data_IF_577933641113
#
_entry.id   IF_577933641113
#
_cell.length_a   1.000
_cell.length_b   1.000
_cell.length_c   1.000
_cell.angle_alpha   90.00
_cell.angle_beta   90.00
_cell.angle_gamma   90.00
#
_symmetry.space_group_name_H-M   'P 1'
#
loop_
_entity.id
_entity.type
_entity.pdbx_description
1 polymer ?
#
# COMPACT_ATOMS: atom_id res chain seq x y z
N UNK A 1 -41.47 -5.55 9.36
CA UNK A 1 -40.63 -5.23 10.09
C UNK A 1 -39.20 -6.00 9.55
N UNK A 2 -38.67 -4.79 9.09
CA UNK A 2 -37.21 -4.72 8.20
C UNK A 2 -36.27 -4.81 9.50
N UNK A 3 -35.33 -6.10 9.09
CA UNK A 3 -34.49 -6.34 10.16
C UNK A 3 -33.30 -5.20 10.12
N UNK A 4 -32.71 -4.61 11.24
CA UNK A 4 -31.96 -4.02 11.41
C UNK A 4 -30.45 -4.13 11.13
N UNK A 5 -30.23 -5.03 10.37
CA UNK A 5 -29.43 -5.74 10.15
C UNK A 5 -28.85 -5.53 8.75
N UNK A 6 -29.86 -4.80 8.39
CA UNK A 6 -30.21 -4.77 6.62
C UNK A 6 -29.48 -3.07 6.34
N UNK A 7 -30.19 -2.56 7.50
CA UNK A 7 -29.89 -0.82 7.57
C UNK A 7 -28.38 -0.51 7.56
N UNK A 8 -27.31 -1.59 8.66
CA UNK A 8 -25.83 -1.43 8.15
C UNK A 8 -25.44 -1.40 7.15
N UNK A 9 -25.75 -2.38 6.19
CA UNK A 9 -25.14 -2.74 5.00
C UNK A 9 -25.29 -2.26 3.88
N UNK A 10 -26.46 -1.07 3.74
CA UNK A 10 -27.35 -0.65 2.72
C UNK A 10 -27.53 0.98 3.61
N UNK A 11 -26.69 1.83 3.00
CA UNK A 11 -26.65 3.15 3.06
C UNK A 11 -27.45 3.92 2.98
N UNK A 12 -27.99 5.09 3.36
CA UNK A 12 -28.74 5.78 2.99
C UNK A 12 -29.15 5.84 1.29
N UNK A 13 -30.38 6.00 1.10
CA UNK A 13 -30.35 5.33 -0.30
C UNK A 13 -29.71 4.36 -1.53
N UNK A 14 -29.65 3.33 -0.65
CA UNK A 14 -29.05 2.17 -1.31
C UNK A 14 -27.84 1.96 -1.63
N UNK A 15 -26.92 3.16 -1.40
CA UNK A 15 -25.48 2.80 -1.57
C UNK A 15 -24.62 1.90 -0.56
N UNK A 16 -23.49 1.34 -1.70
CA UNK A 16 -22.71 0.31 -0.61
C UNK A 16 -21.77 1.51 0.37
N UNK A 17 -21.70 1.33 1.44
CA UNK A 17 -21.11 1.90 2.71
C UNK A 17 -19.81 1.74 3.45
N UNK A 18 -19.26 0.36 2.37
CA UNK A 18 -18.00 -0.27 2.73
C UNK A 18 -17.33 -0.37 2.08
N UNK A 19 -16.01 -0.42 2.12
CA UNK A 19 -15.24 -0.79 0.92
C UNK A 19 -15.17 -2.02 0.27
N UNK A 20 -14.74 -1.93 -0.77
CA UNK A 20 -14.67 -3.61 -1.30
C UNK A 20 -14.05 -4.30 -1.14
N UNK A 21 -14.08 -6.14 -1.38
CA UNK A 21 -13.06 -6.79 -0.67
C UNK A 21 -11.56 -6.53 -1.73
N UNK A 22 -11.87 -5.96 -2.93
CA UNK A 22 -10.57 -5.69 -3.71
C UNK A 22 -9.65 -4.47 -3.33
N UNK A 23 -10.54 -3.46 -2.92
CA UNK A 23 -10.24 -2.57 -2.07
C UNK A 23 -9.29 -2.56 -1.83
N UNK A 24 -9.78 -3.57 -0.48
CA UNK A 24 -9.07 -4.11 1.16
C UNK A 24 -7.52 -4.72 0.41
N UNK A 25 -7.95 -5.76 -0.74
CA UNK A 25 -6.51 -6.40 -0.84
C UNK A 25 -5.76 -5.13 -1.75
N UNK A 26 -6.03 -4.63 -2.48
CA UNK A 26 -5.26 -3.76 -3.11
C UNK A 26 -4.42 -3.01 -1.85
N UNK A 27 -5.21 -2.48 -1.30
CA UNK A 27 -4.28 -1.67 -0.21
C UNK A 27 -2.95 -2.40 0.17
N UNK A 28 -3.51 -3.76 0.32
CA UNK A 28 -2.23 -4.44 1.74
C UNK A 28 -1.34 -5.01 0.79
N UNK A 29 -1.26 -4.89 -0.80
CA UNK A 29 -0.20 -5.53 -1.46
C UNK A 29 0.94 -4.66 -1.27
N UNK A 30 0.81 -2.83 -1.50
CA UNK A 30 1.72 -2.47 -0.90
C UNK A 30 2.93 -2.52 0.81
N UNK A 31 2.42 -2.83 1.12
CA UNK A 31 2.62 -3.14 2.29
C UNK A 31 3.70 -4.71 2.19
N UNK A 32 3.08 -5.35 1.93
CA UNK A 32 3.94 -6.81 1.57
C UNK A 32 4.75 -6.45 0.50
N UNK A 33 4.77 -5.49 -0.05
CA UNK A 33 6.48 -5.21 -1.03
C UNK A 33 7.35 -4.69 -0.35
N UNK A 34 6.35 -3.81 0.67
CA UNK A 34 7.51 -2.81 1.73
C UNK A 34 8.33 -3.64 2.64
N UNK A 35 7.08 -4.88 2.80
CA UNK A 35 7.89 -5.88 4.11
C UNK A 35 8.82 -6.80 2.94
N UNK A 36 8.40 -7.20 1.66
CA UNK A 36 9.87 -7.98 1.26
C UNK A 36 11.24 -7.30 0.96
N UNK A 37 10.83 -6.06 0.89
CA UNK A 37 12.20 -5.40 0.36
C UNK A 37 13.03 -5.01 1.36
N UNK A 38 12.20 -5.17 2.89
CA UNK A 38 12.62 -4.27 4.16
C UNK A 38 13.63 -6.20 4.68
N UNK A 39 12.83 -7.18 4.21
CA UNK A 39 13.31 -8.84 4.53
C UNK A 39 14.52 -8.84 3.38
N UNK A 40 14.55 -8.51 2.22
CA UNK A 40 15.62 -8.70 1.09
C UNK A 40 16.55 -7.83 1.21
N UNK A 41 17.27 -7.01 2.09
CA UNK A 41 17.95 -6.15 2.29
C UNK A 41 18.19 -6.18 3.78
N UNK A 42 17.58 -7.06 4.35
CA UNK A 42 17.74 -7.73 5.39
C UNK A 42 18.11 -6.60 6.72
N UNK A 43 17.17 -5.82 6.69
CA UNK A 43 17.18 -4.41 6.94
C UNK A 43 17.72 -3.29 6.23
N UNK A 44 17.90 -3.28 4.95
CA UNK A 44 18.86 -2.13 4.63
C UNK A 44 20.18 -2.13 5.06
N UNK A 45 20.64 -4.06 5.49
CA UNK A 45 21.91 -4.16 5.67
C UNK A 45 23.23 -4.05 4.46
N UNK A 46 24.04 -3.45 4.41
CA UNK A 46 25.26 -3.19 3.64
C UNK A 46 25.80 -4.17 2.72
N UNK A 47 25.91 -5.23 3.32
CA UNK A 47 25.99 -6.84 2.72
C UNK A 47 24.92 -7.93 2.91
N UNK A 48 23.85 -7.62 2.46
CA UNK A 48 22.87 -8.81 2.79
C UNK A 48 23.36 -10.38 2.20
N UNK A 49 23.05 -11.14 2.92
CA UNK A 49 23.77 -12.55 3.06
C UNK A 49 22.98 -13.57 1.68
N UNK A 50 21.46 -13.44 2.07
CA UNK A 50 20.55 -14.22 1.91
C UNK A 50 20.96 -14.45 0.00
N UNK A 51 20.28 -12.61 0.05
CA UNK A 51 19.78 -12.64 -1.97
C UNK A 51 21.05 -12.01 -2.59
N UNK A 52 21.62 -12.53 -3.71
CA UNK A 52 22.80 -12.05 -4.96
C UNK A 52 22.16 -10.63 -4.76
N UNK A 53 23.34 -9.59 -4.84
CA UNK A 53 23.49 -8.15 -5.05
C UNK A 53 22.63 -7.69 -6.28
N UNK A 54 22.14 -7.90 -6.78
CA UNK A 54 21.34 -8.05 -8.24
C UNK A 54 19.75 -7.67 -7.75
N UNK A 55 19.56 -8.94 -6.73
CA UNK A 55 18.34 -8.72 -6.11
C UNK A 55 18.14 -8.43 -4.79
N UNK A 56 19.18 -7.59 -3.87
CA UNK A 56 18.57 -6.82 -3.17
C UNK A 56 18.78 -5.45 -3.48
N UNK A 57 19.45 -5.25 -4.64
CA UNK A 57 19.78 -3.93 -5.16
C UNK A 57 19.16 -3.38 -5.89
N UNK A 58 18.71 -4.09 -7.03
CA UNK A 58 17.95 -3.61 -8.56
C UNK A 58 16.34 -4.38 -8.01
N UNK A 59 16.62 -5.55 -7.63
CA UNK A 59 15.08 -6.02 -7.36
C UNK A 59 14.04 -5.25 -6.38
N UNK A 60 14.70 -5.05 -5.62
CA UNK A 60 14.21 -4.00 -4.14
C UNK A 60 13.54 -2.53 -4.85
N UNK A 61 14.52 -1.72 -5.78
CA UNK A 61 13.65 -0.65 -6.48
C UNK A 61 12.58 -1.19 -7.09
N UNK A 62 12.44 -2.21 -7.86
CA UNK A 62 11.56 -2.97 -8.98
C UNK A 62 10.57 -3.15 -7.76
N UNK A 63 10.30 -3.88 -7.13
CA UNK A 63 9.04 -4.17 -5.88
C UNK A 63 8.86 -2.66 -5.18
N UNK A 64 9.59 -1.78 -4.80
CA UNK A 64 9.46 -0.14 -4.61
C UNK A 64 8.37 0.27 -5.84
N UNK A 65 8.85 0.70 -6.66
CA UNK A 65 8.39 1.12 -7.79
C UNK A 65 7.21 0.48 -7.83
N UNK A 66 6.52 -0.98 -7.62
CA UNK A 66 5.60 -1.96 -8.12
C UNK A 66 4.62 -1.42 -6.96
N UNK A 67 5.23 -1.15 -5.20
CA UNK A 67 4.50 -1.18 -4.47
C UNK A 67 3.87 0.78 -4.64
N UNK A 68 4.58 1.52 -5.00
CA UNK A 68 4.05 3.17 -5.53
C UNK A 68 3.26 2.41 -6.09
N UNK A 69 2.98 2.15 -7.37
CA UNK A 69 2.29 2.18 -8.49
C UNK A 69 0.34 1.60 -7.92
N UNK A 70 0.73 0.14 -7.17
CA UNK A 70 -0.46 -0.28 -6.47
C UNK A 70 -1.29 0.68 -6.00
N UNK A 71 -0.46 1.45 -4.83
CA UNK A 71 -0.68 2.26 -3.58
C UNK A 71 -1.46 3.37 -4.45
N UNK A 72 -1.23 3.87 -5.81
CA UNK A 72 -1.98 4.66 -6.54
C UNK A 72 -3.23 4.37 -7.13
N UNK A 73 -3.22 2.99 -7.43
CA UNK A 73 -4.45 2.20 -7.73
C UNK A 73 -5.28 2.04 -6.73
N UNK A 74 -4.65 1.76 -5.35
CA UNK A 74 -5.95 1.91 -4.14
C UNK A 74 -6.11 3.12 -3.87
N UNK A 75 -5.49 3.99 -3.92
CA UNK A 75 -5.52 5.52 -3.80
C UNK A 75 -6.76 5.84 -4.67
N UNK A 76 -7.16 5.70 -5.92
CA UNK A 76 -8.11 5.98 -7.14
C UNK A 76 -9.17 4.97 -6.78
N UNK A 77 -8.90 4.15 -6.79
CA UNK A 77 -10.06 2.97 -6.39
C UNK A 77 -11.12 3.17 -4.86
N UNK A 78 -9.86 3.61 -3.95
CA UNK A 78 -10.82 3.92 -2.81
C UNK A 78 -11.44 5.79 -2.53
N UNK A 79 -11.18 6.33 -3.93
CA UNK A 79 -11.91 7.66 -4.16
C UNK A 79 -13.48 7.24 -4.93
N UNK A 80 -13.32 6.64 -6.26
CA UNK A 80 -14.28 5.72 -6.81
C UNK A 80 -15.26 5.13 -6.01
N UNK A 81 -14.80 4.44 -5.15
CA UNK A 81 -15.77 3.78 -4.34
C UNK A 81 -16.75 4.40 -3.08
N UNK A 82 -16.04 6.01 -2.58
CA UNK A 82 -16.39 6.41 -1.73
C UNK A 82 -17.77 6.95 -1.83
N UNK A 83 -18.78 6.48 -0.95
CA UNK A 83 -20.61 6.88 -0.79
C UNK A 83 -20.12 8.60 -0.85
N UNK A 84 -21.40 8.85 -1.65
CA UNK A 84 -21.72 10.27 -1.91
C UNK A 84 -22.49 10.52 -0.72
N UNK A 85 -23.06 9.90 0.03
CA UNK A 85 -24.11 10.09 1.31
C UNK A 85 -23.53 8.85 1.98
N UNK A 86 -23.49 9.61 3.05
CA UNK A 86 -22.77 8.53 4.56
C UNK A 86 -21.75 8.99 5.47
N UNK A 87 -20.96 7.78 5.60
CA UNK A 87 -19.62 8.15 6.60
C UNK A 87 -18.90 7.66 5.10
N UNK A 88 -17.76 8.52 4.91
CA UNK A 88 -16.68 8.69 4.17
C UNK A 88 -15.45 7.91 5.07
N UNK A 89 -15.29 7.79 6.36
CA UNK A 89 -14.24 7.68 6.73
C UNK A 89 -13.72 6.48 6.87
N UNK A 90 -14.55 5.35 6.54
CA UNK A 90 -13.28 4.25 6.11
C UNK A 90 -12.61 4.59 4.62
N UNK A 91 -13.45 5.05 3.80
CA UNK A 91 -12.67 5.35 2.45
C UNK A 91 -11.73 6.43 3.01
N UNK A 92 -11.47 7.36 3.77
CA UNK A 92 -10.41 8.30 3.94
C UNK A 92 -9.27 7.93 4.41
N UNK A 93 -9.31 7.04 5.33
CA UNK A 93 -8.51 5.84 6.02
C UNK A 93 -7.72 5.18 4.94
N UNK A 94 -8.16 4.50 4.11
CA UNK A 94 -7.65 3.66 3.17
C UNK A 94 -6.82 4.53 2.24
N UNK A 95 -7.13 5.89 1.91
CA UNK A 95 -7.07 6.93 0.85
C UNK A 95 -5.26 7.25 1.75
N UNK A 96 -5.46 6.96 3.18
CA UNK A 96 -4.32 7.94 3.82
C UNK A 96 -3.27 6.76 3.95
N UNK A 97 -4.03 5.64 4.38
CA UNK A 97 -2.89 4.78 4.28
C UNK A 97 -2.03 4.57 3.22
N UNK A 98 -3.05 4.62 1.72
CA UNK A 98 -2.13 4.07 -0.02
C UNK A 98 -1.26 5.27 0.46
N UNK A 99 -1.54 6.66 0.50
CA UNK A 99 -0.31 7.85 0.68
C UNK A 99 0.59 7.26 1.90
N UNK A 100 0.51 7.05 2.66
CA UNK A 100 1.88 6.49 3.39
C UNK A 100 2.76 5.55 3.11
N UNK A 101 1.76 4.61 2.40
CA UNK A 101 2.80 3.11 1.79
C UNK A 101 3.64 4.08 0.40
N UNK A 102 3.37 4.67 -0.32
CA UNK A 102 3.83 5.54 -0.84
C UNK A 102 5.02 6.61 -0.39
N UNK A 103 4.86 6.69 0.82
CA UNK A 103 6.03 7.80 1.33
C UNK A 103 7.04 6.87 2.07
N UNK A 104 6.17 5.89 2.61
CA UNK A 104 7.53 4.30 3.04
C UNK A 104 8.35 3.95 1.81
N UNK A 105 7.76 3.50 0.28
CA UNK A 105 8.42 3.06 -0.66
C UNK A 105 9.64 4.24 -1.11
N UNK A 106 9.05 5.30 -1.21
CA UNK A 106 10.05 6.17 -1.55
C UNK A 106 11.31 6.28 -0.38
N UNK A 107 11.01 6.68 0.80
CA UNK A 107 12.04 6.64 1.76
C UNK A 107 12.99 4.79 1.85
N UNK A 108 12.30 3.82 1.73
CA UNK A 108 13.20 2.70 1.19
C UNK A 108 14.13 2.85 -0.38
N UNK A 109 13.33 3.53 -1.00
CA UNK A 109 13.99 3.65 -2.68
C UNK A 109 15.06 4.30 -2.56
N UNK A 110 15.34 5.51 -1.07
CA UNK A 110 16.40 6.31 -0.95
C UNK A 110 17.43 5.45 -0.38
N UNK A 111 16.95 4.81 0.64
CA UNK A 111 18.05 4.29 1.16
C UNK A 111 18.16 3.00 0.33
N UNK A 112 17.96 2.08 -0.48
CA UNK A 112 18.66 1.64 -1.37
C UNK A 112 19.70 1.75 -2.51
N UNK A 113 19.01 3.11 -2.90
CA UNK A 113 20.49 3.96 -3.75
C UNK A 113 20.91 4.40 -2.69
N UNK A 114 21.22 5.39 -1.90
CA UNK A 114 22.31 5.23 -0.74
C UNK A 114 23.33 3.89 -0.37
N UNK A 115 22.77 3.00 -0.07
CA UNK A 115 23.84 1.93 0.63
C UNK A 115 24.22 1.01 -0.64
N UNK A 116 23.59 0.79 -1.71
CA UNK A 116 24.24 0.42 -2.61
C UNK A 116 24.10 0.37 -4.39
N UNK A 117 23.90 1.83 -4.08
CA UNK A 117 24.28 2.65 -5.33
C UNK A 117 25.28 3.67 -4.85
N UNK A 118 25.27 4.63 -4.28
CA UNK A 118 26.31 5.36 -3.64
C UNK A 118 26.94 4.95 -2.68
N UNK A 119 27.26 3.63 -1.92
CA UNK A 119 28.09 3.83 -0.90
C UNK A 119 28.42 4.04 -0.07
N UNK A 120 27.20 4.97 0.52
CA UNK A 120 27.73 6.28 1.61
C UNK A 120 27.40 6.00 3.12
N UNK A 121 27.29 4.28 3.25
CA UNK A 121 27.54 3.39 4.30
C UNK A 121 28.36 2.44 4.37
#
# INVERSE_FOLDING_TARGET
>A
MTDFKEVGRVGYMGEKTKPSKLLIVVTMIPVLLDGAVWMVTEGFNVKPRFFPPLVYAVGSLVMLVLAVFVSFIGYTMSKDEEPEWGSKLPFKLIQALNILWVLVSVMFALLVVFIYFMRIA
#
